data_IF_795752495781
#
_entry.id   IF_795752495781
#
_cell.length_a   1.000
_cell.length_b   1.000
_cell.length_c   1.000
_cell.angle_alpha   90.00
_cell.angle_beta   90.00
_cell.angle_gamma   90.00
#
_symmetry.space_group_name_H-M   'P 1'
#
loop_
_entity.id
_entity.type
_entity.pdbx_description
1 polymer ?
#
# COMPACT_ATOMS: atom_id res chain seq x y z
N UNK A 1 -7.46 -5.57 15.00
CA UNK A 1 -8.43 -6.01 14.09
C UNK A 1 -9.24 -7.42 14.36
N UNK A 2 -10.54 -7.36 14.58
CA UNK A 2 -11.42 -8.83 14.94
C UNK A 2 -10.70 -10.06 13.59
N UNK A 3 -10.56 -10.67 14.08
CA UNK A 3 -10.23 -12.44 13.82
C UNK A 3 -10.96 -12.67 12.02
N UNK A 4 -12.49 -12.35 12.29
CA UNK A 4 -13.31 -12.34 11.45
C UNK A 4 -13.09 -12.10 10.21
N UNK A 5 -12.83 -10.51 10.14
CA UNK A 5 -12.42 -9.68 9.56
C UNK A 5 -11.18 -9.88 8.45
N UNK A 6 -10.30 -10.56 9.49
CA UNK A 6 -9.15 -10.94 9.05
C UNK A 6 -9.06 -12.15 7.46
N UNK A 7 -9.99 -13.10 8.40
CA UNK A 7 -10.15 -14.56 7.82
C UNK A 7 -10.66 -14.07 6.42
N UNK A 8 -11.86 -13.48 6.55
CA UNK A 8 -12.54 -12.39 4.96
C UNK A 8 -11.24 -12.06 3.82
N UNK A 9 -10.53 -10.64 4.64
CA UNK A 9 -9.61 -10.44 4.25
C UNK A 9 -8.60 -11.06 3.06
N UNK A 10 -7.92 -12.12 4.25
CA UNK A 10 -7.05 -13.32 3.74
C UNK A 10 -7.58 -14.12 2.91
N UNK A 11 -9.13 -14.46 2.50
CA UNK A 11 -9.88 -15.68 1.94
C UNK A 11 -9.96 -14.43 0.44
N UNK A 12 -10.13 -13.00 0.49
CA UNK A 12 -10.70 -12.04 -0.66
C UNK A 12 -9.26 -12.22 -1.37
N UNK A 13 -8.18 -11.97 -0.60
CA UNK A 13 -6.84 -11.45 -1.24
C UNK A 13 -6.43 -13.27 -2.49
N UNK A 14 -6.42 -14.41 -1.35
CA UNK A 14 -6.39 -15.63 -1.95
C UNK A 14 -7.00 -15.86 -3.15
N UNK A 15 -8.44 -15.37 -3.21
CA UNK A 15 -9.14 -15.84 -4.31
C UNK A 15 -8.98 -14.63 -5.87
N UNK A 16 -8.38 -13.74 -5.06
CA UNK A 16 -7.79 -12.46 -6.45
C UNK A 16 -7.07 -12.99 -6.65
N UNK A 17 -5.56 -13.64 -6.26
CA UNK A 17 -4.53 -14.13 -6.80
C UNK A 17 -4.51 -15.28 -7.33
N UNK A 18 -5.86 -16.49 -6.95
CA UNK A 18 -6.35 -17.69 -8.01
C UNK A 18 -7.24 -16.99 -9.58
N UNK A 19 -7.70 -16.30 -9.44
CA UNK A 19 -8.63 -15.64 -10.56
C UNK A 19 -7.25 -14.88 -11.41
N UNK A 20 -6.58 -14.16 -10.67
CA UNK A 20 -5.22 -13.69 -11.76
C UNK A 20 -4.45 -14.49 -12.35
N UNK A 21 -4.07 -15.78 -11.35
CA UNK A 21 -3.20 -16.83 -12.25
C UNK A 21 -2.98 -17.66 -12.98
N UNK A 22 -4.59 -18.15 -13.05
CA UNK A 22 -5.45 -18.92 -13.58
C UNK A 22 -5.53 -18.77 -15.01
N UNK A 23 -5.26 -17.56 -16.01
CA UNK A 23 -4.61 -17.43 -17.44
C UNK A 23 -3.17 -16.96 -17.00
N UNK A 24 -3.10 -18.01 -18.12
CA UNK A 24 -1.47 -17.85 -19.04
C UNK A 24 -0.73 -16.39 -18.65
N UNK A 25 -1.21 -15.80 -19.34
CA UNK A 25 -1.05 -14.11 -19.32
C UNK A 25 -0.89 -13.46 -17.83
N UNK A 26 -1.77 -13.58 -17.21
CA UNK A 26 -2.02 -13.33 -16.02
C UNK A 26 -1.04 -14.07 -15.30
N UNK A 27 -0.69 -15.49 -14.98
CA UNK A 27 0.46 -15.76 -14.16
C UNK A 27 2.03 -14.93 -14.96
N UNK A 28 2.11 -15.29 -16.21
CA UNK A 28 3.01 -14.03 -16.71
C UNK A 28 3.29 -13.05 -16.05
N UNK A 29 2.08 -12.12 -16.02
CA UNK A 29 2.59 -10.55 -15.98
C UNK A 29 2.69 -11.06 -14.27
N UNK A 30 2.50 -11.69 -13.42
CA UNK A 30 2.37 -11.67 -11.51
C UNK A 30 3.66 -12.06 -11.93
N UNK A 31 4.56 -13.22 -12.38
CA UNK A 31 5.94 -13.61 -12.32
C UNK A 31 6.68 -12.43 -12.54
N UNK A 32 6.35 -11.86 -13.96
CA UNK A 32 7.33 -10.14 -14.09
C UNK A 32 7.42 -9.12 -13.08
N UNK A 33 6.06 -9.58 -12.28
CA UNK A 33 6.19 -8.33 -10.95
C UNK A 33 7.04 -9.00 -9.98
N UNK A 34 7.46 -10.03 -9.79
CA UNK A 34 8.20 -10.88 -8.64
C UNK A 34 9.94 -10.42 -9.47
N UNK A 35 10.05 -10.67 -10.48
CA UNK A 35 11.12 -10.51 -11.04
C UNK A 35 11.66 -9.03 -11.14
N UNK A 36 10.69 -8.08 -11.41
CA UNK A 36 10.68 -6.87 -11.15
C UNK A 36 10.76 -6.43 -9.60
N UNK A 37 10.45 -6.98 -8.92
CA UNK A 37 10.31 -6.63 -7.37
C UNK A 37 11.72 -7.41 -6.89
N UNK A 38 12.56 -7.92 -7.25
CA UNK A 38 13.60 -8.72 -6.57
C UNK A 38 13.06 -9.70 -5.85
N UNK A 39 12.27 -10.65 -5.56
CA UNK A 39 11.12 -11.53 -5.62
C UNK A 39 11.74 -12.77 -5.83
N UNK A 40 11.96 -13.41 -4.98
CA UNK A 40 12.35 -14.97 -5.23
C UNK A 40 10.41 -15.88 -5.97
N UNK A 41 10.99 -16.56 -7.09
CA UNK A 41 9.43 -16.94 -7.42
C UNK A 41 8.75 -17.99 -6.73
N UNK A 42 9.61 -18.38 -5.40
CA UNK A 42 9.00 -19.38 -4.39
C UNK A 42 7.97 -18.64 -3.59
N UNK A 43 7.73 -17.60 -3.71
CA UNK A 43 6.85 -16.45 -3.09
C UNK A 43 5.52 -16.88 -3.93
N UNK A 44 5.33 -17.26 -4.87
CA UNK A 44 4.53 -17.59 -5.92
C UNK A 44 3.67 -19.27 -5.01
N UNK A 45 4.48 -20.10 -4.51
CA UNK A 45 4.06 -21.38 -4.20
C UNK A 45 3.46 -21.06 -3.45
N UNK A 46 4.54 -19.84 -2.10
CA UNK A 46 3.98 -19.54 -0.86
C UNK A 46 2.26 -19.13 -0.39
N UNK A 47 2.20 -18.21 -1.75
CA UNK A 47 0.71 -17.39 -1.77
C UNK A 47 -0.23 -18.18 -1.94
N UNK A 48 0.01 -19.09 -3.27
CA UNK A 48 -0.98 -19.92 -3.83
C UNK A 48 -1.53 -21.32 -2.98
N UNK A 49 -0.25 -21.89 -2.15
CA UNK A 49 -0.36 -22.39 -0.91
C UNK A 49 -1.19 -21.58 0.31
N UNK A 50 -2.29 -22.12 0.33
CA UNK A 50 -3.44 -22.08 1.58
C UNK A 50 -2.61 -22.23 2.55
N UNK A 51 -1.76 -20.55 3.09
CA UNK A 51 -1.57 -20.69 4.48
C UNK A 51 -2.85 -20.73 5.25
N UNK A 52 -3.08 -20.48 6.17
CA UNK A 52 -3.75 -20.18 7.51
C UNK A 52 -3.57 -18.71 7.43
N UNK A 53 -4.74 -18.01 7.34
CA UNK A 53 -4.54 -16.62 7.53
C UNK A 53 -3.94 -15.59 8.53
N UNK A 54 -3.02 -14.56 8.39
CA UNK A 54 -2.27 -14.03 10.01
C UNK A 54 -2.81 -13.80 10.97
N UNK A 55 -2.26 -14.34 11.78
CA UNK A 55 -2.84 -13.73 12.90
C UNK A 55 -2.87 -11.90 13.11
N UNK A 56 -3.68 -11.80 14.46
CA UNK A 56 -3.89 -9.93 14.52
C UNK A 56 -2.74 -9.44 15.12
N UNK A 57 -1.49 -10.21 15.65
CA UNK A 57 -0.65 -10.01 16.36
C UNK A 57 0.52 -9.79 15.08
N UNK A 58 0.71 -10.92 14.04
CA UNK A 58 1.33 -10.87 12.81
C UNK A 58 1.28 -9.62 12.00
N UNK A 59 0.21 -9.39 11.95
CA UNK A 59 -0.41 -7.78 10.80
C UNK A 59 -0.02 -6.46 12.09
N UNK A 60 -0.37 -6.69 13.22
CA UNK A 60 0.18 -5.83 14.05
C UNK A 60 1.81 -5.42 14.24
N UNK A 61 2.41 -6.01 14.58
CA UNK A 61 3.88 -6.52 14.46
C UNK A 61 4.22 -5.85 13.01
N UNK A 62 4.10 -6.37 11.63
CA UNK A 62 3.96 -5.71 10.82
C UNK A 62 3.89 -4.61 10.36
N UNK A 63 3.13 -4.00 10.72
CA UNK A 63 2.08 -2.60 10.71
C UNK A 63 3.22 -1.73 11.55
N UNK A 64 3.59 -2.47 12.13
CA UNK A 64 4.67 -1.47 13.60
C UNK A 64 6.04 -1.12 12.64
N UNK A 65 6.38 -2.59 11.59
CA UNK A 65 7.93 -2.75 10.79
C UNK A 65 8.11 -1.50 9.81
N UNK A 66 6.92 -1.76 9.38
CA UNK A 66 6.71 -0.88 7.88
C UNK A 66 6.28 0.40 7.92
N UNK A 67 5.03 0.63 8.69
CA UNK A 67 4.35 2.02 8.68
C UNK A 67 4.84 3.31 9.66
N UNK A 68 5.79 3.96 9.33
CA UNK A 68 5.90 5.19 9.90
C UNK A 68 4.66 6.23 10.67
N UNK A 69 3.83 5.43 11.05
CA UNK A 69 2.88 6.62 11.53
C UNK A 69 3.18 8.41 11.70
N UNK A 70 4.59 8.19 12.31
CA UNK A 70 5.10 9.64 12.45
C UNK A 70 4.83 10.63 11.49
N UNK A 71 5.54 10.02 9.85
CA UNK A 71 6.15 10.22 8.87
C UNK A 71 5.15 9.75 7.79
N UNK A 72 3.85 10.91 7.20
CA UNK A 72 3.17 10.54 6.32
C UNK A 72 3.06 11.52 5.04
N UNK A 73 3.65 10.80 4.25
CA UNK A 73 2.93 12.06 2.69
C UNK A 73 1.45 12.29 2.00
N UNK A 74 1.20 12.88 2.30
CA UNK A 74 -0.37 13.50 2.00
C UNK A 74 -0.31 14.04 0.39
N UNK A 75 -0.46 13.61 -0.57
CA UNK A 75 -0.70 14.11 -1.96
C UNK A 75 -2.78 14.57 -2.11
N UNK A 76 -2.90 15.53 -2.14
CA UNK A 76 -3.98 16.05 -1.74
C UNK A 76 -4.60 16.81 -3.65
N UNK A 77 -5.74 16.30 -4.69
CA UNK A 77 -5.36 16.84 -5.65
C UNK A 77 -6.71 17.54 -5.67
N UNK A 78 -6.99 18.72 -6.39
CA UNK A 78 -8.21 19.46 -6.35
C UNK A 78 -7.49 21.20 -6.33
N UNK A 79 -8.75 22.05 -6.19
CA UNK A 79 -8.40 23.60 -5.84
C UNK A 79 -7.80 23.53 -4.99
N UNK A 80 -6.36 24.25 -4.60
CA UNK A 80 -5.96 24.23 -3.30
C UNK A 80 -6.42 25.53 -2.46
N UNK A 81 -6.49 26.62 -3.08
CA UNK A 81 -7.00 28.06 -2.74
C UNK A 81 -7.99 27.64 -1.50
N UNK A 82 -8.79 26.59 -1.63
CA UNK A 82 -9.88 26.32 -0.38
C UNK A 82 -9.45 26.11 0.90
N UNK A 83 -8.17 25.68 0.88
CA UNK A 83 -7.82 24.83 2.14
C UNK A 83 -6.20 25.37 2.42
N UNK A 84 -5.12 26.38 1.56
CA UNK A 84 -3.86 26.40 1.50
C UNK A 84 -3.68 27.27 2.17
N UNK A 85 -4.88 28.34 2.70
CA UNK A 85 -4.72 29.02 4.11
C UNK A 85 -4.76 29.04 4.61
N UNK A 86 -5.74 28.41 5.41
CA UNK A 86 -5.76 27.73 7.04
C UNK A 86 -4.96 26.95 7.22
N UNK A 87 -4.18 26.07 5.94
CA UNK A 87 -2.96 25.04 6.21
C UNK A 87 -1.81 26.04 6.89
N UNK A 88 -1.88 27.17 6.19
CA UNK A 88 -0.27 28.00 6.06
C UNK A 88 -0.61 28.58 8.02
N UNK A 89 -2.23 28.77 8.03
CA UNK A 89 -2.29 29.11 9.51
C UNK A 89 -1.70 27.73 10.81
N UNK A 90 -2.61 27.08 10.41
CA UNK A 90 -2.10 25.59 11.50
C UNK A 90 -0.65 25.20 11.47
N UNK A 91 0.01 25.44 10.45
CA UNK A 91 0.60 24.98 10.05
C UNK A 91 1.99 25.98 9.88
N UNK A 92 3.02 26.82 10.03
CA UNK A 92 3.12 27.95 9.44
C UNK A 92 4.60 27.79 8.81
N UNK A 93 5.22 26.22 8.58
CA UNK A 93 6.11 25.84 7.96
C UNK A 93 5.69 25.03 6.75
N UNK A 94 4.79 25.23 6.71
CA UNK A 94 4.14 25.50 5.42
C UNK A 94 4.25 26.00 4.14
N UNK A 95 5.08 25.05 3.21
CA UNK A 95 6.06 25.94 1.64
C UNK A 95 4.93 25.50 0.54
N UNK A 96 4.77 26.68 -0.09
CA UNK A 96 4.09 26.89 -1.23
C UNK A 96 5.44 26.69 -2.82
N UNK A 97 5.64 25.35 -3.25
CA UNK A 97 6.72 25.41 -4.13
C UNK A 97 6.31 25.29 -5.49
N UNK A 98 6.45 25.78 -6.51
CA UNK A 98 5.91 25.42 -7.89
C UNK A 98 7.07 23.74 -8.17
N UNK A 99 6.57 23.52 -9.56
CA UNK A 99 6.61 22.25 -9.96
C UNK A 99 8.52 22.37 -10.55
N UNK A 100 9.02 23.37 -10.80
CA UNK A 100 10.50 23.41 -10.50
C UNK A 100 11.22 24.00 -8.92
N UNK A 101 10.69 23.39 -7.99
CA UNK A 101 11.20 23.59 -6.93
C UNK A 101 10.69 24.78 -6.05
N UNK A 102 10.73 25.74 -7.04
CA UNK A 102 10.78 27.56 -6.38
C UNK A 102 9.59 28.06 -5.08
N UNK A 103 9.91 28.64 -4.17
CA UNK A 103 9.15 28.89 -3.07
C UNK A 103 8.59 29.52 -4.08
N UNK A 104 6.97 29.81 -3.46
CA UNK A 104 6.19 30.39 -4.31
C UNK A 104 5.67 31.44 -3.12
N UNK A 105 4.86 32.39 -3.14
CA UNK A 105 4.43 33.43 -1.96
C UNK A 105 3.40 32.96 -1.36
#
# INVERSE_FOLDING_TARGET
MDAARIADRATFVANGLSSQTERAAGLANYLSTLVASDASLDVLASEVSAKAPPSPEDIAATVAGHIRSDRATLILAGDSKQWIAALRERYPAVKLIDVDGKPLP
#
